data_IF_124986431723
#
_entry.id   IF_124986431723
#
_cell.length_a   1.000
_cell.length_b   1.000
_cell.length_c   1.000
_cell.angle_alpha   90.00
_cell.angle_beta   90.00
_cell.angle_gamma   90.00
#
_symmetry.space_group_name_H-M   'P 1'
#
loop_
_entity.id
_entity.type
_entity.pdbx_description
1 polymer ?
#
# COMPACT_ATOMS: atom_id res chain seq x y z
N UNK A 1 -17.90 18.29 14.17
CA UNK A 1 -16.52 18.40 13.81
C UNK A 1 -16.44 17.63 12.80
N UNK A 2 -15.94 18.04 11.63
CA UNK A 2 -15.57 17.29 10.15
C UNK A 2 -14.13 16.54 10.74
N UNK A 3 -14.28 15.27 10.56
CA UNK A 3 -12.76 14.18 10.40
C UNK A 3 -12.61 14.55 8.70
N UNK A 4 -11.63 14.52 8.54
CA UNK A 4 -11.02 15.10 7.48
C UNK A 4 -9.79 13.65 7.51
N UNK A 5 -10.36 12.56 6.77
CA UNK A 5 -9.59 10.95 5.92
C UNK A 5 -8.05 11.25 6.15
N UNK A 6 -7.68 10.50 6.93
CA UNK A 6 -6.05 10.48 6.58
C UNK A 6 -5.43 9.92 5.11
N UNK A 7 -4.06 9.71 5.29
CA UNK A 7 -3.54 9.45 3.98
C UNK A 7 -2.41 8.21 4.88
N UNK A 8 -2.07 7.30 3.67
CA UNK A 8 -1.04 5.91 3.93
C UNK A 8 -0.61 6.25 2.70
N UNK A 9 0.69 6.18 2.96
CA UNK A 9 2.19 6.31 2.07
C UNK A 9 2.92 4.79 1.89
N UNK A 10 3.11 4.17 0.97
CA UNK A 10 3.77 3.31 0.91
C UNK A 10 4.75 2.91 0.49
N UNK A 11 5.54 2.15 0.27
CA UNK A 11 6.61 2.18 -1.18
C UNK A 11 7.02 0.13 -0.04
N UNK A 12 7.28 -0.59 -1.79
CA UNK A 12 7.79 -1.51 -1.55
C UNK A 12 7.91 -2.38 -3.04
N UNK A 13 8.37 -3.87 -3.31
CA UNK A 13 8.79 -4.27 -4.55
C UNK A 13 8.31 -5.59 -4.90
N UNK A 14 7.55 -5.72 -5.78
CA UNK A 14 6.35 -6.73 -6.43
C UNK A 14 7.31 -7.75 -6.45
N UNK A 15 6.65 -9.04 -6.32
CA UNK A 15 7.05 -10.44 -6.94
C UNK A 15 8.79 -10.94 -6.12
N UNK A 16 9.17 -9.86 -5.29
CA UNK A 16 10.58 -10.08 -4.92
C UNK A 16 10.24 -11.31 -3.54
N UNK A 17 11.14 -12.09 -3.47
CA UNK A 17 11.34 -13.21 -2.37
C UNK A 17 12.42 -13.15 -1.34
N UNK A 18 13.76 -12.34 -1.80
CA UNK A 18 14.64 -12.07 -0.89
C UNK A 18 15.28 -10.66 -1.18
N UNK A 19 16.06 -9.97 -0.28
CA UNK A 19 16.34 -8.89 -0.43
C UNK A 19 18.25 -8.92 -0.16
N UNK A 20 19.16 -8.89 0.21
CA UNK A 20 20.98 -8.41 0.84
C UNK A 20 21.02 -7.56 0.79
N UNK A 21 21.77 -6.90 2.34
CA UNK A 21 21.71 -5.33 2.86
C UNK A 21 22.92 -6.14 3.86
N UNK A 22 24.23 -4.90 3.56
CA UNK A 22 25.22 -5.40 4.45
C UNK A 22 26.14 -7.04 5.41
N UNK A 23 26.19 -7.77 3.72
CA UNK A 23 26.78 -8.72 3.56
C UNK A 23 25.97 -10.02 3.90
N UNK A 24 24.11 -9.69 4.10
CA UNK A 24 23.34 -10.90 4.46
C UNK A 24 22.36 -10.92 3.65
N UNK A 25 21.73 -11.96 3.88
CA UNK A 25 20.29 -11.94 2.95
C UNK A 25 19.01 -12.16 4.18
N UNK A 26 17.98 -11.58 3.51
CA UNK A 26 16.57 -11.53 4.45
C UNK A 26 15.77 -11.96 3.23
N UNK A 27 14.59 -12.95 4.01
CA UNK A 27 13.57 -13.60 2.98
C UNK A 27 12.29 -12.07 2.80
N UNK A 28 11.81 -11.89 1.65
CA UNK A 28 10.47 -10.93 1.59
C UNK A 28 9.45 -11.65 1.40
N UNK A 29 8.38 -10.52 1.63
CA UNK A 29 6.83 -11.44 1.66
C UNK A 29 6.66 -11.35 0.09
N UNK A 30 6.52 -12.57 -0.67
CA UNK A 30 5.95 -12.20 -2.05
C UNK A 30 4.38 -11.56 -2.27
N UNK A 31 4.38 -10.37 -2.87
CA UNK A 31 2.89 -9.95 -2.96
C UNK A 31 3.12 -9.61 -4.16
N UNK A 32 1.81 -9.74 -4.90
CA UNK A 32 1.39 -8.95 -5.82
C UNK A 32 0.65 -7.60 -6.39
N UNK A 33 0.56 -6.98 -7.00
CA UNK A 33 0.09 -5.93 -7.33
C UNK A 33 -1.80 -5.99 -7.06
N UNK A 34 -2.53 -6.72 -7.20
CA UNK A 34 -3.50 -7.37 -6.61
C UNK A 34 -3.93 -7.49 -4.96
N UNK A 35 -2.74 -8.54 -4.61
CA UNK A 35 -2.82 -8.89 -3.25
C UNK A 35 -2.48 -7.03 -2.27
N UNK A 36 -1.84 -6.24 -2.90
CA UNK A 36 -1.26 -4.90 -2.32
C UNK A 36 -2.60 -4.41 -2.05
N UNK A 37 -3.31 -4.20 -3.67
CA UNK A 37 -4.45 -2.97 -3.65
C UNK A 37 -5.89 -4.25 -2.72
N UNK A 38 -5.76 -5.39 -3.21
CA UNK A 38 -7.29 -6.01 -2.32
C UNK A 38 -6.58 -6.20 -0.31
N UNK A 39 -5.53 -6.04 0.09
CA UNK A 39 -4.89 -5.67 1.43
C UNK A 39 -5.80 -4.39 2.06
N UNK A 40 -5.43 -3.33 0.52
CA UNK A 40 -5.71 -2.27 1.00
C UNK A 40 -6.94 -2.29 1.32
N UNK A 41 -7.99 -2.52 0.35
CA UNK A 41 -9.30 -2.05 0.18
C UNK A 41 -10.07 -3.54 1.73
N UNK A 42 -9.40 -4.38 2.38
CA UNK A 42 -9.93 -4.91 3.37
C UNK A 42 -9.43 -3.99 4.70
N UNK A 43 -8.33 -3.49 4.31
CA UNK A 43 -7.94 -2.42 5.82
C UNK A 43 -8.89 -1.21 5.44
N UNK A 44 -9.85 -1.19 4.39
CA UNK A 44 -11.20 0.49 4.25
C UNK A 44 -9.99 1.12 3.38
N UNK A 45 -8.99 1.24 3.16
CA UNK A 45 -8.23 2.16 2.45
C UNK A 45 -8.52 2.09 0.95
N UNK A 46 -8.43 3.21 0.59
CA UNK A 46 -8.75 3.50 -1.04
C UNK A 46 -7.99 4.61 -2.01
N UNK A 47 -7.02 3.61 -3.16
CA UNK A 47 -6.61 3.75 -4.05
C UNK A 47 -7.40 4.92 -5.12
N UNK A 48 -8.13 6.28 -5.07
CA UNK A 48 -8.93 6.85 -5.62
C UNK A 48 -8.29 7.11 -7.50
N UNK A 49 -8.50 6.61 -8.48
CA UNK A 49 -8.14 7.24 -9.87
C UNK A 49 -8.30 8.69 -10.06
N UNK A 50 -8.80 9.40 -9.14
CA UNK A 50 -9.86 11.05 -9.58
C UNK A 50 -8.46 11.86 -10.05
N UNK A 51 -7.25 11.49 -9.95
CA UNK A 51 -6.49 13.00 -10.04
C UNK A 51 -5.63 13.11 -8.16
N UNK A 52 -5.51 12.62 -7.19
CA UNK A 52 -4.88 12.75 -6.25
C UNK A 52 -4.54 11.45 -5.35
N UNK A 53 -5.01 10.30 -5.81
CA UNK A 53 -4.10 9.00 -5.16
C UNK A 53 -3.29 7.68 -5.72
N UNK A 54 -2.07 8.45 -5.87
CA UNK A 54 -1.18 7.43 -6.87
C UNK A 54 -0.48 6.82 -6.77
N UNK A 55 -0.89 5.10 -7.43
CA UNK A 55 0.28 4.50 -7.83
C UNK A 55 1.32 4.81 -8.76
N UNK A 56 2.37 4.79 -8.37
CA UNK A 56 3.31 4.45 -8.77
C UNK A 56 4.51 4.00 -8.89
N UNK A 57 5.03 2.81 -10.01
CA UNK A 57 5.29 1.50 -10.23
C UNK A 57 6.61 1.94 -11.69
N UNK A 58 7.56 1.45 -11.32
CA UNK A 58 9.11 0.93 -12.23
C UNK A 58 10.11 -0.27 -11.68
N UNK A 59 9.74 -0.99 -12.57
CA UNK A 59 10.14 -2.57 -12.41
C UNK A 59 10.30 -3.36 -11.51
N UNK A 60 8.93 -3.02 -10.70
CA UNK A 60 8.66 -4.13 -9.89
C UNK A 60 8.56 -3.36 -8.10
N UNK A 61 9.22 -2.01 -8.45
CA UNK A 61 9.46 -0.89 -7.23
C UNK A 61 7.93 0.03 -7.68
N UNK A 62 7.16 -0.12 -6.32
CA UNK A 62 5.87 0.63 -5.95
C UNK A 62 6.02 1.50 -5.12
N UNK A 63 5.41 2.64 -5.59
CA UNK A 63 4.90 3.58 -4.18
C UNK A 63 3.20 4.34 -4.37
N UNK A 64 2.60 3.97 -3.29
CA UNK A 64 0.97 3.90 -3.23
C UNK A 64 0.59 4.85 -2.12
N UNK A 65 0.17 6.12 -2.40
CA UNK A 65 -0.95 6.54 -1.56
C UNK A 65 -2.55 6.40 -1.73
N UNK A 66 -2.72 5.71 -0.57
CA UNK A 66 -4.30 5.53 -0.22
C UNK A 66 -4.43 6.08 0.68
N UNK A 67 -6.15 6.49 0.66
CA UNK A 67 -6.66 7.16 1.68
C UNK A 67 -7.88 6.64 2.35
N UNK A 68 -7.99 6.87 4.05
CA UNK A 68 -8.75 6.14 5.03
C UNK A 68 -10.41 6.27 3.95
N UNK A 69 -11.13 5.25 4.50
CA UNK A 69 -12.37 5.52 3.76
C UNK A 69 -13.01 5.89 5.48
N UNK A 70 -14.05 7.35 4.92
CA UNK A 70 -14.66 7.76 6.21
C UNK A 70 -15.90 6.65 6.81
N UNK A 71 -16.18 5.31 6.77
CA UNK A 71 -16.62 4.60 7.38
C UNK A 71 -15.78 3.46 8.27
N UNK A 72 -14.44 3.88 8.50
CA UNK A 72 -13.74 2.74 8.96
C UNK A 72 -13.00 3.22 10.51
N UNK A 73 -13.95 4.01 10.91
CA UNK A 73 -14.16 4.47 12.36
C UNK A 73 -14.71 3.37 13.56
N UNK A 74 -15.68 2.16 12.79
CA UNK A 74 -16.28 1.24 13.41
C UNK A 74 -15.32 0.02 13.72
N UNK A 75 -14.97 -0.04 14.46
CA UNK A 75 -14.63 -1.43 15.37
C UNK A 75 -14.57 -1.28 16.92
N UNK A 76 -15.01 -2.13 17.10
CA UNK A 76 -14.98 -2.29 18.62
C UNK A 76 -13.69 -2.32 19.58
#
# INVERSE_FOLDING_TARGET
MATFPGFLVMGGIFEETWCAFGGRTFTCLYITKEDMFNALEDCGMRVENDRKCVLYEIEGMYMVCARKSAGSDETD
#
